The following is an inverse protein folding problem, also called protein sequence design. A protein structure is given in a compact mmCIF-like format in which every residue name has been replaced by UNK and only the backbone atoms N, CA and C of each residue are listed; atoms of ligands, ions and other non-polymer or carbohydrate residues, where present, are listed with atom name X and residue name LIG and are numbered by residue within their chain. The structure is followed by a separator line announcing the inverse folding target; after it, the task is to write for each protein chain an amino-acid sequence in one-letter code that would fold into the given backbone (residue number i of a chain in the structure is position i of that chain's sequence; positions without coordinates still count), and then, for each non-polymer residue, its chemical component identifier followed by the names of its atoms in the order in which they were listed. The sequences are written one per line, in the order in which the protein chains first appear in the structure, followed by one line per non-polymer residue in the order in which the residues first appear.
data_IF_754482896140
#
_entry.id   IF_754482896140
#
_cell.length_a   1.000
_cell.length_b   1.000
_cell.length_c   1.000
_cell.angle_alpha   90.00
_cell.angle_beta   90.00
_cell.angle_gamma   90.00
#
_symmetry.space_group_name_H-M   'P 1'
#
loop_
_entity.id
_entity.type
_entity.pdbx_description
1 polymer ?
#
# COMPACT_ATOMS: atom_id res chain seq x y z
N UNK A 1 12.89 -10.51 -7.94
CA UNK A 1 13.73 -10.17 -9.43
C UNK A 1 12.66 -8.58 -10.38
N UNK A 2 12.26 -7.62 -9.87
CA UNK A 2 11.13 -6.77 -10.52
C UNK A 2 12.23 -6.32 -12.07
N UNK A 3 11.40 -7.19 -13.24
CA UNK A 3 11.81 -6.41 -13.91
C UNK A 3 11.87 -4.99 -14.58
N UNK A 4 12.87 -5.21 -15.76
CA UNK A 4 12.97 -3.55 -16.20
C UNK A 4 11.90 -3.24 -16.42
N UNK A 5 10.73 -3.31 -16.56
CA UNK A 5 9.29 -3.16 -17.24
C UNK A 5 8.49 -2.33 -16.04
N UNK A 6 8.89 -3.20 -15.21
CA UNK A 6 8.33 -3.12 -13.86
C UNK A 6 8.79 -1.77 -13.04
N UNK A 7 10.05 -1.17 -13.29
CA UNK A 7 10.86 -0.49 -13.08
C UNK A 7 10.32 1.19 -13.44
N UNK A 8 10.26 0.74 -14.87
CA UNK A 8 9.55 2.14 -15.77
C UNK A 8 8.12 2.54 -15.72
N UNK A 9 7.04 1.24 -14.92
CA UNK A 9 5.66 1.38 -14.65
C UNK A 9 5.25 2.00 -13.75
N UNK A 10 6.45 1.77 -12.49
CA UNK A 10 6.48 2.55 -11.18
C UNK A 10 7.12 4.21 -11.09
N UNK A 11 7.93 3.95 -12.19
CA UNK A 11 8.47 6.04 -12.20
C UNK A 11 7.52 6.66 -13.13
N UNK A 12 6.73 5.92 -14.45
CA UNK A 12 5.30 6.56 -14.68
C UNK A 12 3.89 6.99 -13.79
N UNK A 13 3.87 6.06 -13.26
CA UNK A 13 3.23 6.14 -11.97
C UNK A 13 2.95 6.94 -11.16
N UNK A 14 4.46 6.74 -10.92
CA UNK A 14 4.95 8.33 -9.83
C UNK A 14 4.63 9.72 -10.37
N UNK A 15 5.39 9.86 -11.70
CA UNK A 15 4.97 11.04 -12.49
C UNK A 15 3.69 11.52 -12.78
N UNK A 16 2.40 10.24 -12.89
CA UNK A 16 1.56 10.48 -13.16
C UNK A 16 0.45 10.98 -11.84
N UNK A 17 0.85 10.82 -10.87
CA UNK A 17 0.28 11.15 -9.84
C UNK A 17 0.49 12.49 -9.39
N UNK A 18 1.69 12.46 -8.91
CA UNK A 18 2.91 13.82 -8.90
C UNK A 18 1.93 14.77 -9.44
N UNK A 19 1.76 14.88 -10.98
CA UNK A 19 1.22 15.45 -11.38
C UNK A 19 -0.03 15.92 -11.22
N UNK A 20 -0.78 14.78 -11.44
CA UNK A 20 -2.55 14.87 -10.78
C UNK A 20 -2.42 15.37 -9.49
N UNK A 21 -1.81 15.94 -8.62
CA UNK A 21 -2.13 15.89 -7.28
C UNK A 21 -1.58 16.85 -6.72
N UNK A 22 -0.27 17.49 -7.30
CA UNK A 22 0.89 18.28 -6.84
C UNK A 22 1.55 17.60 -5.72
N UNK A 23 1.71 16.49 -4.88
CA UNK A 23 2.33 16.31 -3.94
C UNK A 23 3.23 14.86 -4.04
N UNK A 24 4.11 14.43 -3.04
CA UNK A 24 4.48 13.01 -3.30
C UNK A 24 3.26 12.27 -2.58
N UNK A 25 3.22 11.43 -3.65
CA UNK A 25 2.20 9.61 -3.47
C UNK A 25 2.81 9.33 -1.42
N UNK A 26 1.76 9.22 -0.97
CA UNK A 26 1.26 8.40 0.19
C UNK A 26 1.42 7.15 0.33
N UNK A 27 2.12 6.28 1.02
CA UNK A 27 1.61 4.72 1.68
C UNK A 27 -0.13 4.73 2.09
N UNK A 28 -0.73 4.02 1.17
CA UNK A 28 -2.00 4.20 1.39
C UNK A 28 -2.22 3.38 2.81
N UNK A 29 -1.63 2.91 3.58
CA UNK A 29 -2.06 2.38 4.78
C UNK A 29 -1.26 3.61 6.24
N UNK A 30 -0.04 3.61 5.78
CA UNK A 30 0.47 4.77 7.29
C UNK A 30 0.75 5.78 6.78
N UNK A 31 0.66 6.51 5.62
CA UNK A 31 0.51 7.76 5.46
C UNK A 31 2.22 8.18 5.07
N UNK A 32 3.04 7.33 5.67
CA UNK A 32 4.30 7.84 4.73
C UNK A 32 4.88 8.06 3.65
N UNK A 33 5.47 9.20 3.24
CA UNK A 33 5.74 9.33 1.98
C UNK A 33 6.35 8.33 1.11
N UNK A 34 5.97 7.93 -0.03
CA UNK A 34 6.07 7.25 -0.57
C UNK A 34 7.47 7.44 -2.12
N UNK A 35 8.29 7.25 -2.36
CA UNK A 35 9.08 7.16 -2.95
C UNK A 35 9.66 5.77 -4.03
N UNK A 36 10.22 6.23 -5.29
CA UNK A 36 10.63 5.28 -6.17
C UNK A 36 11.76 4.24 -5.38
N UNK A 37 12.27 4.54 -4.20
CA UNK A 37 13.71 3.99 -3.61
C UNK A 37 12.99 2.99 -2.44
N UNK A 38 11.93 3.66 -1.99
CA UNK A 38 11.28 3.30 -0.47
C UNK A 38 10.40 2.65 -0.59
N UNK A 39 9.45 2.43 -1.16
CA UNK A 39 7.86 2.30 -1.51
C UNK A 39 7.86 1.56 -2.57
N UNK A 40 6.33 0.52 -2.64
CA UNK A 40 6.40 -0.16 -3.81
C UNK A 40 5.20 -0.21 -4.16
N UNK A 41 4.56 -0.45 -5.36
CA UNK A 41 3.35 -0.41 -6.12
C UNK A 41 2.45 -1.84 -5.91
N UNK A 42 1.24 -2.07 -5.01
CA UNK A 42 0.42 -3.10 -4.86
C UNK A 42 -0.34 -3.39 -5.63
N UNK A 43 -0.58 -4.11 -6.70
CA UNK A 43 -1.81 -4.72 -7.47
C UNK A 43 -3.03 -4.63 -6.64
N UNK A 44 -3.79 -4.18 -7.04
CA UNK A 44 -5.15 -4.21 -6.48
C UNK A 44 -5.73 -5.31 -7.07
N UNK A 45 -5.79 -5.11 -8.11
CA UNK A 45 -6.45 -6.39 -9.17
C UNK A 45 -4.92 -6.58 -9.91
N UNK A 46 -5.44 -7.78 -10.44
CA UNK A 46 -4.30 -8.68 -11.84
C UNK A 46 -5.16 -8.41 -12.58
N UNK A 47 -6.57 -7.93 -13.52
CA UNK A 47 -7.78 -8.22 -14.25
C UNK A 47 -7.18 -7.52 -16.05
N UNK A 48 -6.36 -6.47 -15.72
CA UNK A 48 -5.51 -5.67 -16.31
C UNK A 48 -4.12 -5.75 -16.09
N UNK A 49 -3.35 -6.53 -16.22
CA UNK A 49 -1.96 -7.16 -16.23
C UNK A 49 -1.22 -6.45 -17.30
N UNK A 50 -0.62 -6.17 -17.44
CA UNK A 50 -0.18 -5.43 -18.82
C UNK A 50 -0.83 -3.94 -19.57
N UNK A 51 -2.01 -3.66 -18.69
CA UNK A 51 -2.67 -2.58 -19.12
C UNK A 51 -3.06 -2.09 -17.79
N UNK A 52 -2.51 -1.81 -17.12
CA UNK A 52 -3.08 -1.76 -15.28
C UNK A 52 -3.36 0.07 -15.73
N UNK A 53 -4.58 -0.11 -15.52
CA UNK A 53 -5.07 1.46 -14.82
C UNK A 53 -4.39 1.62 -13.84
N UNK A 54 -4.30 3.34 -13.81
CA UNK A 54 -3.67 4.42 -12.60
C UNK A 54 -3.98 3.98 -11.03
N UNK A 55 -5.64 3.66 -11.16
CA UNK A 55 -6.21 2.85 -9.83
C UNK A 55 -6.08 1.38 -9.91
N UNK A 56 -5.22 0.57 -10.73
CA UNK A 56 -5.21 -0.43 -9.77
C UNK A 56 -3.81 -0.98 -9.59
N UNK A 57 -3.19 0.04 -9.13
CA UNK A 57 -1.78 0.34 -8.68
C UNK A 57 -2.23 1.06 -6.97
N UNK A 58 -1.71 0.33 -5.59
CA UNK A 58 -1.63 1.35 -4.54
C UNK A 58 -0.23 1.45 -4.26
N UNK A 59 0.14 3.02 -3.62
CA UNK A 59 1.70 3.06 -3.14
C UNK A 59 1.45 2.53 -1.38
N UNK A 60 2.23 1.84 -1.33
CA UNK A 60 2.61 1.27 -0.13
C UNK A 60 4.43 1.25 -0.13
N UNK A 61 4.74 1.61 2.06
CA UNK A 61 6.06 1.47 2.14
C UNK A 61 6.06 0.18 2.05
N UNK A 62 6.82 -0.40 2.08
CA UNK A 62 7.80 -2.43 2.13
C UNK A 62 6.74 -3.06 3.35
N UNK A 63 6.60 -2.40 4.27
CA UNK A 63 6.50 -3.09 5.48
C UNK A 63 5.13 -3.18 5.54
N UNK A 64 4.47 -2.17 4.85
CA UNK A 64 2.52 -2.10 5.02
C UNK A 64 2.24 -3.17 3.92
N UNK A 65 2.93 -3.34 2.56
CA UNK A 65 3.05 -3.92 1.28
C UNK A 65 2.77 -5.46 2.10
N UNK A 66 4.22 -6.05 2.70
CA UNK A 66 4.13 -6.93 3.20
C UNK A 66 3.32 -8.03 4.11
N UNK A 67 2.91 -6.83 5.24
CA UNK A 67 1.95 -7.42 5.76
C UNK A 67 0.61 -7.26 5.64
N UNK A 68 0.30 -6.92 4.20
CA UNK A 68 -0.99 -7.16 3.12
C UNK A 68 -0.69 -8.34 2.77
N UNK A 69 0.11 -8.56 2.10
CA UNK A 69 0.65 -10.15 1.60
C UNK A 69 0.32 -10.90 2.61
N UNK A 70 0.90 -11.17 3.40
CA UNK A 70 1.03 -12.28 4.45
C UNK A 70 -0.44 -12.35 5.52
N UNK A 71 -1.44 -11.14 5.39
CA UNK A 71 -2.79 -11.55 5.27
C UNK A 71 -3.64 -12.18 4.08
N UNK A 72 -3.37 -11.68 2.88
CA UNK A 72 -3.90 -12.05 1.84
C UNK A 72 -3.79 -13.75 1.82
N UNK A 73 -2.34 -14.23 1.64
CA UNK A 73 -1.70 -15.73 1.21
C UNK A 73 -2.25 -16.43 2.72
N UNK A 74 -2.53 -15.69 3.95
CA UNK A 74 -2.26 -16.68 4.87
C UNK A 74 -3.73 -16.90 5.27
N UNK A 75 -4.70 -16.94 4.60
CA UNK A 75 -6.12 -16.99 4.68
C UNK A 75 -7.18 -17.09 3.64
N UNK A 76 -7.71 -18.34 3.59
CA UNK A 76 -8.59 -19.06 3.11
C UNK A 76 -9.78 -17.97 2.59
N UNK A 77 -10.17 -17.17 3.44
CA UNK A 77 -11.41 -16.25 2.79
C UNK A 77 -10.98 -15.07 2.10
N UNK A 78 -10.11 -14.72 2.64
CA UNK A 78 -9.30 -13.55 1.25
C UNK A 78 -8.84 -13.99 0.08
N UNK A 79 -8.72 -15.15 0.03
CA UNK A 79 -8.06 -15.33 -1.37
C UNK A 79 -9.55 -16.10 -2.11
N UNK A 80 -10.75 -16.44 -1.34
CA UNK A 80 -11.97 -16.63 -2.33
C UNK A 80 -12.49 -15.59 -2.49
N UNK A 81 -12.02 -14.04 -2.16
CA UNK A 81 -12.50 -12.65 -2.43
C UNK A 81 -11.89 -12.29 -3.90
N UNK A 82 -12.73 -11.13 -4.11
CA UNK A 82 -12.29 -10.64 -5.81
C UNK A 82 -10.80 -10.04 -5.00
N UNK A 83 -10.04 -9.65 -5.72
CA UNK A 83 -8.34 -9.20 -5.73
C UNK A 83 -8.79 -7.63 -5.22
N UNK A 84 -9.30 -6.80 -5.82
CA UNK A 84 -9.59 -5.80 -5.57
C UNK A 84 -10.47 -5.03 -4.27
N UNK A 85 -11.22 -6.11 -3.82
CA UNK A 85 -12.31 -6.03 -2.88
C UNK A 85 -11.71 -6.30 -2.11
N UNK A 86 -10.28 -7.43 -1.46
CA UNK A 86 -9.95 -8.09 -1.03
C UNK A 86 -8.56 -6.66 -0.48
N UNK A 87 -8.09 -6.23 -1.10
CA UNK A 87 -7.33 -5.18 -0.96
C UNK A 87 -7.94 -3.96 -0.73
N UNK A 88 -8.79 -4.09 -1.00
CA UNK A 88 -9.48 -2.43 -0.15
C UNK A 88 -10.18 -2.84 1.54
N UNK A 89 -10.69 -3.58 1.85
CA UNK A 89 -11.01 -3.99 2.72
C UNK A 89 -9.55 -4.08 3.75
N UNK A 90 -8.61 -4.96 3.15
CA UNK A 90 -7.58 -4.90 4.27
C UNK A 90 -6.98 -3.63 4.11
N UNK A 91 -6.60 -2.39 3.03
CA UNK A 91 -5.83 -1.46 3.71
C UNK A 91 -7.00 -0.31 4.70
N UNK A 92 -8.03 -0.82 4.76
CA UNK A 92 -9.20 -0.14 5.91
C UNK A 92 -8.73 -1.00 7.47
N UNK A 93 -8.65 -2.26 7.26
CA UNK A 93 -8.42 -2.92 8.36
C UNK A 93 -6.84 -2.51 8.82
N UNK A 94 -6.17 -2.03 8.07
CA UNK A 94 -4.91 -2.27 8.61
C UNK A 94 -4.41 -0.54 8.99
N UNK A 95 -5.03 0.36 8.19
CA UNK A 95 -5.39 1.82 9.10
C UNK A 95 -5.81 1.98 10.45
N UNK A 96 -6.92 1.32 10.22
CA UNK A 96 -7.42 1.34 11.83
C UNK A 96 -6.81 0.37 13.67
N UNK A 97 -5.98 -0.70 12.33
CA UNK A 97 -5.14 -1.15 13.38
C UNK A 97 -4.21 -0.24 13.96
N UNK A 98 -3.47 0.27 12.69
CA UNK A 98 -1.94 1.06 12.51
C UNK A 98 -2.89 2.61 14.11
N UNK A 99 -3.90 3.23 13.79
CA UNK A 99 -4.84 4.15 14.49
C UNK A 99 -4.99 3.54 16.26
N UNK A 100 -5.23 2.16 15.94
CA UNK A 100 -5.24 1.93 17.40
C UNK A 100 -4.28 1.90 18.19
N UNK A 101 -2.93 1.08 17.28
CA UNK A 101 -1.39 1.13 17.97
C UNK A 101 -1.32 2.45 18.67
N UNK A 102 -1.22 3.36 17.21
CA UNK A 102 -0.51 4.69 17.75
C UNK A 102 -1.54 5.52 19.26
N UNK A 103 -2.94 5.58 19.07
CA UNK A 103 -3.66 5.96 20.31
C UNK A 103 -3.22 5.10 21.65
N UNK A 104 -2.91 4.07 21.58
CA UNK A 104 -2.53 3.18 22.71
C UNK A 104 -1.30 3.46 23.14
N UNK A 105 0.07 4.24 22.97
CA UNK A 105 1.18 5.10 23.62
C UNK A 105 0.67 6.35 24.59
N UNK A 106 -0.75 6.81 25.34
CA UNK A 106 -0.04 7.38 26.53
C UNK A 106 1.27 7.32 27.52
N UNK A 107 1.94 8.58 26.92
CA UNK A 107 2.53 8.87 28.13
C UNK A 107 3.54 8.02 29.22
N UNK A 108 4.89 7.84 29.06
CA UNK A 108 5.84 7.23 29.52
C UNK A 108 6.14 8.27 30.61
N UNK A 109 5.84 8.06 32.15
CA UNK A 109 6.65 8.73 33.20
C UNK A 109 7.16 9.77 33.16
N UNK A 110 7.15 10.97 33.62
CA UNK A 110 7.71 11.84 33.70
C UNK A 110 7.76 12.21 35.37
N UNK A 111 8.73 11.26 35.93
CA UNK A 111 9.19 11.62 37.69
C UNK A 111 10.63 12.00 37.48
N UNK A 112 10.46 13.43 38.19
CA UNK A 112 11.43 12.64 39.51
C UNK A 112 10.07 13.78 40.77
#
# INVERSE_FOLDING_TARGET
MASPRWWRRRERWYHDEVTATGRAPRCAVCGTEWTLTSGDLHHATYENLGREHHRDLVPMCRTCHERLHQVLDGSRHWRKLPRAAATTQLITILRRQRQRAAGADPEGERHP
#
